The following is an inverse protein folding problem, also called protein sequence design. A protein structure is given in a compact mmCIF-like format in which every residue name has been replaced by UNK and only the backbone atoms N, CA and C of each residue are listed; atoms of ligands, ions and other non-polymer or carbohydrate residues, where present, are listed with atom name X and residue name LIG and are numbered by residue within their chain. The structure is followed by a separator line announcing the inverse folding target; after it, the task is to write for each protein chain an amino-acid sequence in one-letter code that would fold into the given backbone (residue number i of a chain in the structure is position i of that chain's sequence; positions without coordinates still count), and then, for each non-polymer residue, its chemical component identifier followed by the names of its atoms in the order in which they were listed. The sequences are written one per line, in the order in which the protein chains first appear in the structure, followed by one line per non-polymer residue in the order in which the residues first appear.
data_IF_100797372625
#
_entry.id   IF_100797372625
#
_cell.length_a   1.000
_cell.length_b   1.000
_cell.length_c   1.000
_cell.angle_alpha   90.00
_cell.angle_beta   90.00
_cell.angle_gamma   90.00
#
_symmetry.space_group_name_H-M   'P 1'
#
loop_
_entity.id
_entity.type
_entity.pdbx_description
1 polymer ?
#
# COMPACT_ATOMS: atom_id res chain seq x y z
N UNK A 1 -15.28 -25.39 -13.11
CA UNK A 1 -13.80 -26.08 -12.88
C UNK A 1 -13.11 -25.88 -11.54
N UNK A 2 -12.33 -26.34 -11.14
CA UNK A 2 -11.51 -26.14 -9.63
C UNK A 2 -11.10 -25.70 -9.72
N UNK A 3 -10.60 -24.80 -8.82
CA UNK A 3 -10.60 -23.35 -8.00
C UNK A 3 -8.16 -23.54 -8.37
N UNK A 4 -8.02 -24.79 -8.14
CA UNK A 4 -6.58 -25.41 -8.77
C UNK A 4 -6.47 -25.87 -9.38
N UNK A 5 -5.60 -26.32 -10.54
CA UNK A 5 -5.37 -26.91 -11.30
C UNK A 5 -3.97 -28.03 -10.51
N UNK A 6 -3.30 -28.87 -11.12
CA UNK A 6 -2.16 -29.44 -10.52
C UNK A 6 -1.07 -28.48 -10.91
N UNK A 7 -1.06 -28.02 -12.17
CA UNK A 7 -0.13 -27.33 -13.07
C UNK A 7 -0.17 -26.13 -11.36
N UNK A 8 -1.20 -25.26 -10.90
CA UNK A 8 -1.40 -24.65 -9.83
C UNK A 8 -0.52 -24.76 -8.41
N UNK A 9 -0.56 -25.82 -8.34
CA UNK A 9 0.07 -26.44 -7.08
C UNK A 9 1.32 -26.48 -7.35
N UNK A 10 1.97 -27.12 -8.34
CA UNK A 10 3.12 -27.03 -8.70
C UNK A 10 3.83 -25.49 -8.92
N UNK A 11 3.42 -24.42 -9.20
CA UNK A 11 3.79 -23.30 -9.39
C UNK A 11 3.83 -22.47 -7.81
N UNK A 12 2.56 -22.67 -6.86
CA UNK A 12 2.67 -22.21 -6.19
C UNK A 12 4.17 -22.99 -5.12
N UNK A 13 4.44 -24.35 -5.28
CA UNK A 13 5.53 -24.74 -4.76
C UNK A 13 6.41 -24.21 -4.96
N UNK A 14 6.86 -24.21 -6.42
CA UNK A 14 8.14 -23.00 -7.34
C UNK A 14 8.19 -21.68 -6.63
N UNK A 15 6.58 -21.17 -6.30
CA UNK A 15 6.99 -20.16 -5.47
C UNK A 15 7.06 -19.83 -3.97
N UNK A 16 7.16 -20.82 -3.06
CA UNK A 16 7.75 -21.05 -2.31
C UNK A 16 9.36 -21.44 -2.07
N UNK A 17 9.82 -22.28 -2.98
CA UNK A 17 10.65 -22.30 -2.99
C UNK A 17 11.66 -21.17 -3.52
N UNK A 18 11.29 -20.06 -4.02
CA UNK A 18 12.04 -19.23 -5.07
C UNK A 18 11.57 -17.94 -3.40
N UNK A 19 11.30 -17.84 -2.21
CA UNK A 19 10.71 -17.12 -1.29
C UNK A 19 9.78 -15.63 -2.08
N UNK A 20 9.07 -15.96 -3.28
CA UNK A 20 8.63 -14.84 -3.45
C UNK A 20 7.83 -14.41 -2.77
N UNK A 21 7.43 -12.91 -2.77
CA UNK A 21 6.38 -12.06 -2.18
C UNK A 21 4.67 -12.24 -2.11
N UNK A 22 4.72 -12.35 -3.22
CA UNK A 22 2.81 -12.27 -3.57
C UNK A 22 2.67 -13.54 -5.06
N UNK A 23 1.24 -13.95 -4.35
CA UNK A 23 0.77 -14.56 -5.45
C UNK A 23 -0.55 -13.81 -5.92
N UNK A 24 -0.44 -13.54 -7.11
CA UNK A 24 -1.45 -13.38 -7.59
C UNK A 24 -2.70 -14.26 -8.46
N UNK A 25 -3.73 -14.76 -7.77
CA UNK A 25 -4.73 -15.37 -7.60
C UNK A 25 -5.98 -15.09 -8.44
N UNK A 26 -5.49 -15.92 -9.92
CA UNK A 26 -6.92 -15.61 -10.96
C UNK A 26 -7.72 -16.25 -11.20
N UNK A 27 -9.01 -15.66 -11.30
CA UNK A 27 -10.68 -16.15 -11.59
C UNK A 27 -11.25 -16.67 -9.99
N UNK A 28 -10.88 -15.98 -8.90
CA UNK A 28 -10.93 -15.71 -7.69
C UNK A 28 -13.08 -15.61 -7.33
N UNK A 29 -13.58 -16.14 -7.58
CA UNK A 29 -14.94 -16.44 -7.00
C UNK A 29 -15.71 -16.40 -5.54
N UNK A 30 -14.20 -16.99 -4.44
CA UNK A 30 -15.08 -16.94 -3.39
C UNK A 30 -14.04 -17.42 -2.39
N UNK A 31 -13.99 -16.71 -1.33
CA UNK A 31 -13.04 -17.18 0.27
C UNK A 31 -12.65 -18.40 0.64
N UNK A 32 -13.70 -19.03 -0.32
CA UNK A 32 -12.98 -20.54 -0.75
C UNK A 32 -11.66 -21.06 -1.44
N UNK A 33 -11.99 -20.31 -2.51
CA UNK A 33 -10.99 -20.20 -3.44
C UNK A 33 -9.38 -20.11 -2.70
N UNK A 34 -10.00 -19.16 -2.03
CA UNK A 34 -8.47 -17.81 -1.62
C UNK A 34 -7.83 -18.56 -0.40
N UNK A 35 -9.10 -19.43 0.50
CA UNK A 35 -8.01 -20.48 1.19
C UNK A 35 -7.55 -21.91 0.56
N UNK A 36 -7.96 -22.20 -0.18
CA UNK A 36 -7.02 -23.11 -0.94
C UNK A 36 -5.79 -23.36 -1.38
N UNK A 37 -5.35 -21.73 -1.57
CA UNK A 37 -3.96 -21.23 -1.60
C UNK A 37 -3.46 -21.64 -0.66
N UNK A 38 -4.48 -20.47 0.68
CA UNK A 38 -3.92 -20.27 1.73
C UNK A 38 -3.49 -21.82 2.86
N UNK A 39 -3.98 -22.64 2.85
CA UNK A 39 -3.83 -23.86 2.93
C UNK A 39 -2.48 -24.50 2.52
N UNK A 40 -2.39 -24.54 1.26
CA UNK A 40 -0.54 -24.95 0.98
C UNK A 40 0.44 -23.89 1.48
N UNK A 41 0.45 -23.00 1.52
CA UNK A 41 1.02 -21.35 1.82
C UNK A 41 1.76 -22.19 3.58
N UNK A 42 0.90 -22.34 4.42
CA UNK A 42 0.32 -22.55 5.46
C UNK A 42 0.74 -24.13 6.35
N UNK A 43 0.89 -24.98 5.07
CA UNK A 43 0.78 -26.36 5.24
C UNK A 43 2.69 -26.18 5.43
N UNK A 44 3.70 -25.16 4.38
CA UNK A 44 4.69 -24.94 4.15
C UNK A 44 5.41 -24.09 5.07
N UNK A 45 4.62 -23.06 6.23
CA UNK A 45 4.81 -22.10 6.86
C UNK A 45 5.84 -21.20 6.06
N UNK A 46 4.96 -21.02 4.80
CA UNK A 46 5.52 -19.43 3.59
C UNK A 46 4.58 -18.34 4.44
N UNK A 47 4.87 -17.44 4.30
CA UNK A 47 4.69 -16.16 4.44
C UNK A 47 4.04 -15.22 3.11
N UNK A 48 3.99 -15.94 2.44
CA UNK A 48 3.66 -15.25 1.00
C UNK A 48 2.31 -14.59 0.83
N UNK A 49 1.58 -13.66 0.23
CA UNK A 49 0.67 -13.23 0.50
C UNK A 49 0.05 -13.38 -0.53
N UNK A 50 -1.49 -13.51 -0.51
CA UNK A 50 -2.55 -13.53 -1.54
C UNK A 50 -3.01 -12.61 -2.43
N UNK A 51 -2.72 -12.22 -3.31
CA UNK A 51 -3.40 -10.78 -4.15
C UNK A 51 -4.55 -11.34 -4.96
N UNK A 52 -5.60 -11.25 -4.50
CA UNK A 52 -7.23 -12.17 -5.07
C UNK A 52 -6.98 -11.19 -6.29
N UNK A 53 -7.45 -11.97 -7.76
CA UNK A 53 -8.01 -11.37 -8.62
C UNK A 53 -9.64 -10.81 -9.02
N UNK A 54 -10.06 -10.01 -9.20
CA UNK A 54 -11.21 -10.25 -9.32
C UNK A 54 -11.43 -9.81 -10.99
N UNK A 55 -12.12 -10.90 -11.71
CA UNK A 55 -12.09 -10.85 -13.22
C UNK A 55 -13.66 -11.62 -13.38
N UNK A 56 -14.70 -12.07 -12.43
CA UNK A 56 -15.63 -12.57 -12.96
C UNK A 56 -17.02 -11.79 -12.19
N UNK A 57 -18.46 -12.43 -12.33
CA UNK A 57 -19.45 -11.82 -11.79
C UNK A 57 -19.64 -12.24 -10.23
N UNK A 58 -19.11 -13.57 -9.99
CA UNK A 58 -19.48 -14.23 -8.79
C UNK A 58 -18.25 -13.57 -8.09
N UNK A 59 -17.22 -13.32 -8.31
CA UNK A 59 -16.34 -12.85 -7.43
C UNK A 59 -16.33 -11.21 -7.02
N UNK A 60 -17.44 -10.52 -7.67
CA UNK A 60 -17.92 -9.28 -7.75
C UNK A 60 -19.03 -9.49 -6.20
N UNK A 61 -19.83 -10.81 -6.33
CA UNK A 61 -21.12 -10.95 -5.47
C UNK A 61 -20.35 -11.19 -4.38
N UNK A 62 -19.33 -11.81 -4.61
CA UNK A 62 -18.89 -12.88 -3.34
C UNK A 62 -17.68 -11.09 -2.44
N UNK A 63 -17.64 -10.45 -3.02
CA UNK A 63 -16.23 -9.46 -2.58
C UNK A 63 -15.56 -8.87 -1.29
N UNK A 64 -16.75 -9.06 -0.46
CA UNK A 64 -16.41 -8.85 1.35
C UNK A 64 -15.99 -9.71 1.85
N UNK A 65 -16.08 -11.19 1.23
CA UNK A 65 -15.88 -12.09 2.02
C UNK A 65 -14.15 -12.68 1.30
N UNK A 66 -14.07 -12.39 -0.07
CA UNK A 66 -12.70 -12.30 -0.70
C UNK A 66 -11.80 -11.30 -0.62
N UNK A 67 -12.53 -10.41 0.26
CA UNK A 67 -11.39 -8.91 0.77
C UNK A 67 -10.57 -9.69 2.12
N UNK A 68 -11.73 -10.49 2.77
CA UNK A 68 -11.37 -10.96 4.43
C UNK A 68 -10.12 -11.75 4.34
N UNK A 69 -10.65 -12.74 2.91
CA UNK A 69 -9.57 -14.04 3.29
C UNK A 69 -8.29 -13.56 2.44
N UNK A 70 -8.24 -12.05 1.43
CA UNK A 70 -6.91 -12.06 1.18
C UNK A 70 -6.11 -11.31 1.59
N UNK A 71 -5.10 -10.59 1.30
CA UNK A 71 -3.98 -9.71 1.76
C UNK A 71 -4.01 -8.66 0.88
N UNK A 72 -5.04 -8.48 -0.26
CA UNK A 72 -5.06 -7.52 -1.34
C UNK A 72 -5.76 -7.94 -2.12
N UNK A 73 -6.58 -7.32 -3.20
CA UNK A 73 -7.28 -7.14 -4.35
C UNK A 73 -6.69 -6.53 -5.46
N UNK A 74 -7.21 -6.99 -6.51
CA UNK A 74 -6.41 -6.98 -7.79
C UNK A 74 -8.19 -6.89 -8.72
N UNK A 75 -8.14 -5.40 -9.47
CA UNK A 75 -9.10 -5.30 -9.79
C UNK A 75 -8.92 -5.65 -11.88
N UNK A 76 -9.02 -6.82 -11.91
CA UNK A 76 -8.32 -7.23 -13.54
C UNK A 76 -9.91 -6.90 -14.44
N UNK A 77 -9.67 -5.43 -14.92
CA UNK A 77 -10.83 -5.08 -16.13
C UNK A 77 -10.98 -5.56 -17.45
N UNK A 78 -9.73 -6.48 -17.89
CA UNK A 78 -9.64 -6.85 -18.94
C UNK A 78 -10.67 -7.98 -19.26
N UNK A 79 -10.75 -9.06 -18.38
CA UNK A 79 -11.15 -10.16 -18.03
C UNK A 79 -12.69 -9.77 -17.23
N UNK A 80 -12.95 -9.03 -16.38
CA UNK A 80 -14.23 -8.53 -15.81
C UNK A 80 -14.85 -8.12 -16.32
N UNK A 81 -14.93 -7.53 -18.07
CA UNK A 81 -15.69 -7.14 -18.74
C UNK A 81 -16.39 -8.15 -20.00
N UNK A 82 -15.25 -8.83 -19.72
CA UNK A 82 -15.87 -10.38 -20.51
C UNK A 82 -17.23 -10.60 -19.98
N UNK A 83 -17.70 -10.76 -18.18
CA UNK A 83 -18.48 -11.16 -17.98
C UNK A 83 -19.81 -10.53 -17.33
N UNK A 84 -18.51 -8.87 -17.37
CA UNK A 84 -19.96 -7.46 -16.33
C UNK A 84 -20.22 -6.86 -17.59
N UNK A 85 -21.26 -5.92 -17.73
CA UNK A 85 -21.17 -5.22 -18.58
C UNK A 85 -20.69 -4.34 -18.58
N UNK A 86 -20.07 -3.42 -19.30
CA UNK A 86 -19.05 -2.71 -19.50
C UNK A 86 -19.20 -1.10 -18.88
N UNK A 87 -20.73 -0.80 -19.03
CA UNK A 87 -21.06 0.47 -18.17
C UNK A 87 -21.05 -0.37 -16.65
N UNK A 88 -20.54 -0.84 -16.31
CA UNK A 88 -20.84 -1.25 -14.21
C UNK A 88 -19.62 -1.18 -14.51
N UNK A 89 -18.54 -1.91 -15.06
CA UNK A 89 -17.01 -1.82 -14.28
C UNK A 89 -16.56 -0.57 -13.95
N UNK A 90 -16.66 0.73 -13.82
CA UNK A 90 -16.75 1.74 -13.12
C UNK A 90 -16.81 2.00 -11.87
N UNK A 91 -18.49 1.81 -11.77
CA UNK A 91 -19.09 1.39 -10.05
C UNK A 91 -18.40 0.22 -9.60
N UNK A 92 -18.56 -1.00 -10.02
CA UNK A 92 -17.69 -2.03 -9.38
C UNK A 92 -16.03 -1.79 -8.68
N UNK A 93 -15.38 -1.02 -9.75
CA UNK A 93 -14.53 -0.66 -9.11
C UNK A 93 -13.86 0.27 -8.19
N UNK A 94 -14.60 1.52 -8.03
CA UNK A 94 -14.86 1.87 -7.38
C UNK A 94 -15.41 1.48 -5.97
N UNK A 95 -16.86 1.15 -5.96
CA UNK A 95 -16.53 0.05 -4.55
C UNK A 95 -15.96 -0.83 -4.41
N UNK A 96 -15.15 -2.00 -4.87
CA UNK A 96 -14.21 -2.61 -4.96
C UNK A 96 -13.38 -1.70 -4.05
N UNK A 97 -11.97 -0.53 -4.63
CA UNK A 97 -11.48 0.16 -3.93
C UNK A 97 -11.82 0.79 -2.67
N UNK A 98 -12.96 1.45 -2.46
CA UNK A 98 -13.82 1.87 -1.33
C UNK A 98 -13.54 0.89 -0.16
N UNK A 99 -14.37 -0.69 -0.63
CA UNK A 99 -14.45 -1.23 0.86
C UNK A 99 -12.99 -2.25 0.94
N UNK A 100 -12.12 -2.52 0.03
CA UNK A 100 -10.81 -2.52 0.53
C UNK A 100 -9.90 -1.41 1.24
N UNK A 101 -10.12 0.05 0.89
CA UNK A 101 -9.69 0.48 2.31
C UNK A 101 -10.35 0.72 3.18
N UNK A 102 -11.42 0.50 3.22
CA UNK A 102 -12.29 0.39 5.03
C UNK A 102 -12.02 -0.73 5.64
N UNK A 103 -11.48 -2.02 4.82
CA UNK A 103 -10.76 -3.24 5.23
C UNK A 103 -9.34 -3.10 5.57
N UNK A 104 -8.72 -1.77 5.22
CA UNK A 104 -7.00 -1.95 5.55
C UNK A 104 -6.03 -2.90 4.18
N UNK A 105 -6.73 -2.89 3.24
CA UNK A 105 -6.29 -3.92 1.80
C UNK A 105 -5.61 -3.00 1.05
N UNK A 106 -4.38 -3.72 0.51
CA UNK A 106 -3.85 -3.18 -0.85
C UNK A 106 -4.85 -3.22 -1.62
N UNK A 107 -5.35 -2.21 -2.55
CA UNK A 107 -6.22 -2.44 -3.74
C UNK A 107 -5.42 -2.13 -5.50
N UNK A 108 -5.15 -3.01 -6.28
CA UNK A 108 -4.71 -2.74 -7.67
C UNK A 108 -5.41 -2.49 -8.84
N UNK A 109 -5.41 -1.50 -9.60
CA UNK A 109 -6.32 -1.41 -10.63
C UNK A 109 -5.59 -1.71 -11.94
N UNK A 110 -5.64 -2.78 -12.66
CA UNK A 110 -4.95 -3.40 -13.31
C UNK A 110 -5.69 -3.59 -15.19
N UNK A 111 -5.04 -3.75 -15.87
CA UNK A 111 -5.20 -3.82 -17.56
C UNK A 111 -5.78 -2.77 -18.15
N UNK A 112 -5.70 -2.59 -19.34
CA UNK A 112 -6.07 -1.75 -20.28
C UNK A 112 -5.58 0.37 -19.67
N UNK A 113 -4.82 -0.39 -19.46
CA UNK A 113 -4.40 1.49 -18.82
C UNK A 113 -4.17 2.42 -19.32
N UNK A 114 -2.78 1.70 -20.44
CA UNK A 114 -2.11 2.76 -21.02
C UNK A 114 -2.24 1.55 -22.77
N UNK A 115 -2.95 1.24 -23.04
CA UNK A 115 -3.01 -0.02 -23.55
C UNK A 115 -2.62 0.26 -25.09
N UNK A 116 -2.85 1.60 -25.77
CA UNK A 116 -2.35 2.42 -26.94
C UNK A 116 -1.02 2.41 -26.79
N UNK A 117 -0.09 2.62 -26.21
CA UNK A 117 0.95 2.55 -25.81
C UNK A 117 2.08 1.20 -26.02
N UNK A 118 1.45 0.04 -26.45
CA UNK A 118 1.83 -1.21 -26.44
C UNK A 118 2.26 -0.44 -28.26
N UNK A 119 1.76 -0.16 -29.01
CA UNK A 119 1.77 0.29 -30.30
C UNK A 119 2.52 1.87 -30.76
N UNK A 120 2.00 2.72 -29.88
CA UNK A 120 2.21 3.84 -30.00
C UNK A 120 2.73 4.94 -28.78
N UNK A 121 3.54 6.15 -29.16
CA UNK A 121 4.52 6.24 -28.12
C UNK A 121 3.73 7.43 -27.48
N UNK A 122 2.61 7.40 -27.61
CA UNK A 122 1.43 8.66 -26.77
C UNK A 122 -0.04 7.66 -25.96
N UNK A 123 -0.49 7.90 -25.31
CA UNK A 123 -1.72 7.51 -24.64
C UNK A 123 -2.99 8.28 -25.62
N UNK A 124 -4.43 7.57 -25.34
CA UNK A 124 -5.25 8.36 -25.76
C UNK A 124 -5.77 9.37 -24.36
N UNK A 125 -6.31 10.28 -24.88
CA UNK A 125 -6.77 10.99 -23.84
C UNK A 125 -7.97 10.32 -22.40
N UNK A 126 -8.33 9.19 -23.00
CA UNK A 126 -9.61 8.59 -22.13
C UNK A 126 -8.67 7.24 -21.42
N UNK A 127 -7.80 7.17 -21.50
CA UNK A 127 -6.82 5.87 -20.79
C UNK A 127 -5.99 7.19 -19.52
N UNK A 128 -5.58 8.50 -20.36
CA UNK A 128 -5.21 9.39 -19.60
C UNK A 128 -6.02 9.84 -18.15
N UNK A 129 -7.46 9.99 -18.58
CA UNK A 129 -8.72 9.91 -18.03
C UNK A 129 -8.84 8.73 -17.17
N UNK A 130 -8.60 7.86 -17.46
CA UNK A 130 -8.86 6.25 -16.55
C UNK A 130 -7.60 6.47 -15.54
N UNK A 131 -6.68 6.68 -15.99
CA UNK A 131 -5.64 6.99 -14.54
C UNK A 131 -6.50 7.51 -14.01
N UNK A 132 -5.94 8.84 -14.32
CA UNK A 132 -6.68 9.81 -13.34
C UNK A 132 -7.56 9.39 -12.04
N UNK A 133 -8.30 8.71 -12.54
CA UNK A 133 -9.93 8.31 -11.94
C UNK A 133 -9.74 7.47 -10.74
N UNK A 134 -8.48 6.13 -11.25
CA UNK A 134 -8.07 5.45 -10.56
C UNK A 134 -7.33 6.26 -9.07
N UNK A 135 -6.69 6.96 -9.68
CA UNK A 135 -6.04 8.07 -8.55
C UNK A 135 -6.48 8.55 -7.66
N UNK A 136 -7.74 9.27 -8.62
CA UNK A 136 -8.94 10.16 -7.75
C UNK A 136 -9.93 9.17 -6.72
N UNK A 137 -9.73 7.76 -6.99
CA UNK A 137 -10.80 6.88 -6.47
C UNK A 137 -9.42 6.29 -5.08
N UNK A 138 -8.46 6.46 -5.24
CA UNK A 138 -7.08 6.17 -3.86
C UNK A 138 -6.52 4.77 -4.08
N UNK A 139 -6.60 4.09 -5.67
CA UNK A 139 -6.16 3.02 -5.53
C UNK A 139 -4.66 3.10 -4.41
N UNK A 140 -4.09 1.65 -4.24
CA UNK A 140 -2.72 1.84 -4.01
C UNK A 140 -1.48 1.33 -4.80
N UNK A 141 -1.95 0.67 -6.25
CA UNK A 141 -1.02 0.70 -7.01
C UNK A 141 -1.99 0.48 -8.72
N UNK A 142 -1.16 0.66 -9.38
CA UNK A 142 -1.54 0.44 -10.91
C UNK A 142 -0.74 -0.32 -11.58
N UNK A 143 -1.49 -1.37 -12.38
CA UNK A 143 -0.86 -2.31 -13.06
C UNK A 143 -0.14 -2.47 -14.46
N UNK A 144 0.52 -2.23 -15.34
CA UNK A 144 0.68 -1.81 -16.75
C UNK A 144 1.07 -3.19 -17.22
N UNK A 145 0.89 -4.26 -18.06
CA UNK A 145 0.60 -5.25 -18.60
C UNK A 145 1.07 -5.34 -20.07
N UNK A 146 0.33 -5.66 -20.87
CA UNK A 146 1.27 -5.96 -22.63
C UNK A 146 1.97 -4.45 -22.48
N UNK A 147 1.73 -3.34 -22.45
CA UNK A 147 2.64 -2.20 -22.42
C UNK A 147 4.08 -2.23 -22.44
N UNK A 148 4.36 -2.98 -21.12
CA UNK A 148 5.43 -3.28 -20.47
C UNK A 148 6.10 -4.60 -21.00
N UNK A 149 5.45 -5.52 -20.99
CA UNK A 149 5.42 -6.47 -21.24
C UNK A 149 5.88 -6.95 -23.03
N UNK A 150 5.69 -6.46 -23.73
CA UNK A 150 5.47 -7.22 -24.80
C UNK A 150 5.59 -5.59 -25.77
N UNK A 151 5.50 -4.14 -25.37
CA UNK A 151 5.03 -3.48 -26.02
C UNK A 151 6.36 -2.82 -26.55
N UNK A 152 6.15 -1.69 -27.61
CA UNK A 152 6.99 -0.77 -28.55
C UNK A 152 7.77 0.01 -27.63
N UNK A 153 6.94 0.72 -26.58
CA UNK A 153 7.57 1.93 -25.42
C UNK A 153 6.99 1.32 -24.43
N UNK A 154 8.23 0.79 -23.56
CA UNK A 154 7.87 0.00 -22.36
C UNK A 154 7.78 1.11 -21.09
N UNK A 155 9.13 1.70 -21.89
CA UNK A 155 10.14 3.05 -20.44
C UNK A 155 8.84 4.19 -20.00
N UNK A 156 8.38 4.65 -21.54
CA UNK A 156 7.67 6.01 -21.94
C UNK A 156 6.24 5.45 -21.33
N UNK A 157 5.46 4.67 -21.26
CA UNK A 157 4.75 3.95 -20.58
C UNK A 157 4.44 4.01 -19.09
N UNK A 158 5.40 3.25 -18.33
CA UNK A 158 5.87 3.80 -17.08
C UNK A 158 5.93 5.18 -16.59
N UNK A 159 6.84 5.67 -16.98
CA UNK A 159 7.03 7.19 -17.32
C UNK A 159 5.65 8.25 -17.37
N UNK A 160 4.71 8.13 -18.45
CA UNK A 160 3.89 8.59 -18.51
C UNK A 160 2.58 8.10 -17.42
N UNK A 161 2.55 7.08 -17.23
CA UNK A 161 1.67 6.49 -15.72
C UNK A 161 2.61 7.31 -14.71
N UNK A 162 3.37 7.34 -14.15
CA UNK A 162 3.85 8.26 -13.33
C UNK A 162 3.17 9.83 -13.24
N UNK A 163 3.70 10.38 -14.05
CA UNK A 163 3.52 11.77 -14.54
C UNK A 163 2.09 11.93 -14.75
N UNK A 164 0.71 11.13 -14.36
CA UNK A 164 -0.49 11.36 -14.60
C UNK A 164 -1.10 10.78 -13.30
N UNK A 165 -0.57 10.09 -12.69
CA UNK A 165 -0.38 9.80 -10.96
C UNK A 165 0.23 10.98 -10.35
N UNK A 166 1.03 11.47 -10.65
CA UNK A 166 1.78 12.63 -9.84
C UNK A 166 0.34 14.02 -10.28
N UNK A 167 -0.02 14.07 -11.29
CA UNK A 167 -0.53 15.45 -11.54
C UNK A 167 -2.05 15.13 -10.92
N UNK A 168 -2.60 14.04 -11.17
CA UNK A 168 -3.75 13.67 -10.38
C UNK A 168 -3.71 13.32 -8.85
N UNK A 169 -2.76 13.43 -8.29
CA UNK A 169 -2.74 13.39 -6.76
C UNK A 169 -2.48 14.99 -6.35
N UNK A 170 -1.88 15.22 -7.00
CA UNK A 170 -1.98 17.14 -6.54
C UNK A 170 -3.06 17.56 -6.41
N UNK A 171 -4.10 17.01 -7.72
CA UNK A 171 -5.35 17.84 -7.99
C UNK A 171 -6.49 16.77 -6.23
N UNK A 172 -5.78 15.57 -5.92
CA UNK A 172 -6.81 14.96 -4.76
C UNK A 172 -5.98 16.04 -3.25
N UNK A 173 -4.45 16.29 -3.83
CA UNK A 173 -4.75 16.71 -2.12
C UNK A 173 -5.18 18.11 -2.25
N UNK A 174 -5.47 19.06 -3.37
CA UNK A 174 -6.34 20.13 -2.83
C UNK A 174 -7.77 19.41 -2.71
N UNK A 175 -8.25 18.91 -2.89
CA UNK A 175 -9.58 18.23 -2.49
C UNK A 175 -10.30 17.81 -1.11
N UNK A 176 -8.55 17.83 -0.17
CA UNK A 176 -8.75 17.10 0.97
C UNK A 176 -8.75 16.28 1.18
N UNK A 177 -8.87 15.45 2.49
CA UNK A 177 -8.19 13.89 2.35
C UNK A 177 -9.93 13.41 2.55
N UNK A 178 -9.83 12.06 2.15
CA UNK A 178 -10.94 11.25 2.24
C UNK A 178 -11.21 10.97 4.17
N UNK A 179 -12.35 11.21 4.65
CA UNK A 179 -12.88 10.88 6.21
C UNK A 179 -12.86 9.06 5.69
N UNK A 180 -11.87 8.76 5.81
CA UNK A 180 -11.86 7.20 6.80
C UNK A 180 -12.08 6.92 8.06
N UNK A 181 -13.34 5.82 8.03
CA UNK A 181 -14.03 6.19 9.82
C UNK A 181 -12.98 4.74 10.31
N UNK A 182 -12.60 5.00 11.63
CA UNK A 182 -11.96 3.82 12.19
C UNK A 182 -12.92 2.91 12.29
N UNK A 183 -12.19 0.96 11.78
CA UNK A 183 -12.53 0.29 11.17
C UNK A 183 -12.94 -0.40 13.26
N UNK A 184 -11.82 -0.52 13.98
CA UNK A 184 -12.03 -0.41 15.76
C UNK A 184 -11.77 0.45 16.33
N UNK A 185 -12.69 1.23 16.93
CA UNK A 185 -12.73 2.31 17.70
C UNK A 185 -12.16 2.07 19.07
N UNK A 186 -12.03 0.52 19.55
CA UNK A 186 -11.32 0.38 20.85
C UNK A 186 -9.56 0.38 20.12
N UNK A 187 -9.14 0.38 19.12
CA UNK A 187 -7.49 0.30 18.70
C UNK A 187 -6.97 1.50 18.46
N UNK A 188 -5.99 1.69 19.78
CA UNK A 188 -5.36 2.60 20.08
C UNK A 188 -4.41 3.39 18.76
N UNK A 189 -3.72 1.76 18.48
CA UNK A 189 -3.21 2.08 17.02
C UNK A 189 -3.51 2.60 15.89
N UNK A 190 -4.92 2.45 15.62
CA UNK A 190 -5.57 2.61 14.66
C UNK A 190 -6.27 4.53 14.90
N UNK A 191 -6.49 4.44 15.74
CA UNK A 191 -6.70 5.61 16.43
C UNK A 191 -5.90 6.84 16.39
N UNK A 192 -4.21 6.65 16.73
CA UNK A 192 -2.85 7.48 16.53
C UNK A 192 -3.10 7.55 15.14
N UNK A 193 -2.87 6.57 13.93
CA UNK A 193 -2.69 6.39 13.20
C UNK A 193 -3.60 7.53 12.35
N UNK A 194 -4.96 7.79 12.84
CA UNK A 194 -5.76 8.56 12.25
C UNK A 194 -5.21 9.93 12.75
N UNK A 195 -4.59 9.87 13.77
CA UNK A 195 -4.11 11.38 14.09
C UNK A 195 -3.32 11.95 13.97
N UNK A 196 -2.51 11.25 13.48
CA UNK A 196 -0.68 11.31 12.53
C UNK A 196 -1.67 11.63 11.03
N UNK A 197 -2.20 10.86 10.57
CA UNK A 197 -2.83 11.71 9.15
C UNK A 197 -3.14 12.80 9.55
N UNK A 198 -4.57 13.30 10.21
CA UNK A 198 -5.25 14.66 10.53
C UNK A 198 -4.11 15.31 10.88
N UNK A 199 -2.85 15.38 11.44
CA UNK A 199 -1.94 16.02 11.88
C UNK A 199 -1.30 16.87 10.70
N UNK A 200 -0.94 16.24 9.30
CA UNK A 200 -0.63 16.19 7.96
C UNK A 200 -1.39 17.83 7.92
N UNK A 201 -2.60 17.82 7.93
CA UNK A 201 -3.47 18.78 7.78
C UNK A 201 -3.94 20.06 8.56
N UNK A 202 -3.78 19.43 9.60
CA UNK A 202 -4.68 20.44 10.56
C UNK A 202 -3.03 21.47 11.10
N UNK A 203 -2.07 20.62 11.82
CA UNK A 203 -0.82 21.49 12.04
C UNK A 203 0.29 21.57 11.39
N UNK A 204 -0.20 21.12 9.77
CA UNK A 204 1.28 21.06 9.00
C UNK A 204 2.39 19.69 8.58
N UNK A 205 2.19 19.04 9.29
CA UNK A 205 3.15 18.05 9.29
C UNK A 205 3.50 17.55 8.00
N UNK A 206 4.84 17.81 7.48
CA UNK A 206 5.12 17.12 6.26
C UNK A 206 5.77 15.52 5.79
N UNK A 207 5.67 15.09 6.68
CA UNK A 207 6.39 13.75 6.78
C UNK A 207 5.66 12.69 8.11
N UNK A 208 5.04 11.66 7.99
CA UNK A 208 5.15 10.82 9.28
C UNK A 208 6.07 9.46 8.87
N UNK A 209 7.27 9.32 10.02
CA UNK A 209 8.05 8.41 10.26
C UNK A 209 7.13 7.67 11.32
N UNK A 210 7.63 6.25 11.12
CA UNK A 210 7.07 4.99 11.75
C UNK A 210 8.15 4.13 11.88
N UNK A 211 8.50 3.10 13.06
CA UNK A 211 8.84 1.71 12.89
C UNK A 211 8.25 0.38 12.71
N UNK A 212 8.40 -0.54 11.90
CA UNK A 212 7.44 -2.01 11.41
C UNK A 212 7.91 -3.06 11.50
N UNK A 213 7.80 -3.74 12.22
CA UNK A 213 8.10 -4.95 13.03
C UNK A 213 7.64 -5.51 11.94
N UNK A 214 6.09 -5.58 11.45
CA UNK A 214 5.35 -6.39 10.90
C UNK A 214 4.19 -5.93 9.28
N UNK A 215 4.64 -4.73 9.35
CA UNK A 215 4.08 -3.57 8.35
C UNK A 215 2.54 -3.20 9.20
N UNK A 216 2.02 -3.27 10.03
CA UNK A 216 0.72 -2.70 10.46
C UNK A 216 0.42 -1.62 10.75
N UNK A 217 1.63 -0.59 11.47
CA UNK A 217 0.88 0.79 11.79
C UNK A 217 1.19 1.18 10.25
N UNK A 218 2.60 0.57 9.49
CA UNK A 218 2.42 1.55 8.20
C UNK A 218 1.29 1.16 7.05
N UNK A 219 0.05 0.43 7.34
CA UNK A 219 -0.75 -0.19 6.51
C UNK A 219 -1.83 0.50 7.33
N UNK A 220 -1.82 0.82 8.81
CA UNK A 220 -3.11 1.60 9.33
C UNK A 220 -3.00 3.34 8.70
N UNK A 221 -1.55 3.77 8.64
CA UNK A 221 -1.23 4.91 8.22
C UNK A 221 -1.88 5.10 6.26
N UNK A 222 -1.61 3.80 5.67
CA UNK A 222 -1.91 4.36 4.72
C UNK A 222 -3.09 4.14 4.23
N UNK A 223 -3.93 3.57 4.81
CA UNK A 223 -5.59 3.11 5.00
C UNK A 223 -6.62 4.76 5.21
N UNK A 224 -5.65 5.34 5.85
CA UNK A 224 -6.15 6.78 5.85
C UNK A 224 -6.28 7.69 4.71
N UNK A 225 -5.30 7.21 3.57
CA UNK A 225 -5.14 8.01 2.57
C UNK A 225 -4.43 9.90 2.77
N UNK A 226 -3.41 9.69 3.26
CA UNK A 226 -3.42 11.26 3.68
C UNK A 226 -2.35 11.54 2.67
N UNK A 227 -1.99 13.11 2.43
CA UNK A 227 -1.49 13.78 1.53
C UNK A 227 -0.06 13.74 1.93
N UNK A 228 0.50 13.24 2.62
CA UNK A 228 2.25 13.11 2.82
C UNK A 228 2.40 11.89 2.92
N UNK A 229 4.13 11.33 2.63
CA UNK A 229 4.32 10.27 2.92
C UNK A 229 4.68 9.70 4.18
N UNK A 230 4.60 8.79 4.15
CA UNK A 230 4.97 7.81 5.34
C UNK A 230 5.97 7.23 5.26
N UNK A 231 6.82 7.06 6.18
CA UNK A 231 8.42 6.66 5.70
C UNK A 231 8.35 5.40 6.70
N UNK A 232 7.89 4.41 6.66
CA UNK A 232 7.83 3.05 7.22
C UNK A 232 9.69 2.24 7.12
N UNK A 233 9.95 2.33 9.15
CA UNK A 233 11.61 2.07 8.85
C UNK A 233 11.14 0.54 8.93
N UNK A 234 11.80 -0.61 8.09
CA UNK A 234 11.51 -1.75 8.27
C UNK A 234 13.25 -2.37 9.35
N UNK A 235 12.23 -3.44 10.17
CA UNK A 235 13.63 -4.43 10.58
C UNK A 235 13.93 -5.70 9.88
N UNK A 236 13.04 -5.82 8.76
CA UNK A 236 13.39 -7.19 7.88
C UNK A 236 13.39 -6.19 6.36
N UNK A 237 13.63 -7.01 4.71
CA UNK A 237 13.31 -6.68 3.84
C UNK A 237 11.92 -7.36 2.95
N UNK A 238 11.42 -8.28 3.70
CA UNK A 238 10.46 -8.93 3.36
C UNK A 238 9.52 -8.03 3.38
N UNK A 239 8.84 -7.32 5.13
CA UNK A 239 7.98 -6.56 5.29
C UNK A 239 8.60 -5.09 4.41
N UNK A 240 9.98 -4.59 4.18
CA UNK A 240 9.91 -3.72 3.32
C UNK A 240 9.65 -3.97 1.86
N UNK A 241 9.42 -4.93 1.34
CA UNK A 241 9.06 -5.45 -0.14
C UNK A 241 7.14 -5.49 -0.32
N UNK A 242 7.03 -6.14 0.81
CA UNK A 242 5.01 -6.16 1.26
C UNK A 242 4.72 -4.79 1.34
N UNK A 243 5.33 -3.95 2.17
CA UNK A 243 4.45 -2.50 2.49
C UNK A 243 4.71 -1.67 0.82
N UNK A 244 5.72 -1.90 -0.42
CA UNK A 244 5.99 -0.86 -1.17
C UNK A 244 4.29 -0.59 -2.13
N UNK A 245 3.11 -2.09 -0.94
CA UNK A 245 1.99 -2.30 -2.13
C UNK A 245 1.24 -1.27 -1.61
N UNK A 246 1.25 -0.30 -0.30
CA UNK A 246 0.80 0.13 0.63
C UNK A 246 0.78 1.79 -0.20
N UNK A 247 -0.21 2.54 0.08
CA UNK A 247 -0.95 3.94 -0.55
C UNK A 247 0.41 5.37 0.54
N UNK A 248 0.92 5.60 -0.37
CA UNK A 248 1.88 6.70 0.52
C UNK A 248 2.75 6.32 0.94
N UNK A 249 3.04 4.68 1.02
CA UNK A 249 3.83 4.08 2.46
C UNK A 249 5.74 4.19 1.51
N UNK A 250 6.90 4.94 1.81
CA UNK A 250 7.92 4.58 1.60
C UNK A 250 8.63 3.67 2.59
N UNK A 251 8.55 2.47 2.52
CA UNK A 251 9.52 1.50 3.15
C UNK A 251 11.21 1.60 3.07
N UNK A 252 11.84 1.59 3.61
CA UNK A 252 12.94 1.44 4.15
C UNK A 252 13.78 0.15 5.15
N UNK A 253 14.09 -0.54 4.59
CA UNK A 253 14.72 -1.07 5.40
C UNK A 253 16.11 -0.99 6.34
N UNK A 254 16.69 -0.56 7.45
CA UNK A 254 17.39 0.07 8.33
C UNK A 254 18.41 -0.93 8.53
N UNK A 255 19.50 -1.58 7.71
CA UNK A 255 19.80 -2.76 8.56
C UNK A 255 21.31 -1.98 9.34
N UNK A 256 21.65 -2.61 10.82
CA UNK A 256 23.03 -2.37 11.48
C UNK A 256 22.22 -1.32 12.14
N UNK A 257 21.28 -0.94 12.90
CA UNK A 257 20.76 -0.18 13.97
C UNK A 257 20.51 -0.72 15.17
N UNK A 258 21.21 -0.70 16.29
CA UNK A 258 20.97 -0.89 17.40
C UNK A 258 19.59 -0.67 18.43
N UNK A 259 19.07 0.53 18.13
CA UNK A 259 17.95 1.43 18.69
C UNK A 259 17.19 1.86 17.96
N UNK A 260 16.17 2.61 18.31
CA UNK A 260 15.17 2.78 17.81
C UNK A 260 15.69 4.78 17.38
N UNK A 261 16.27 4.93 18.43
CA UNK A 261 16.74 6.51 18.48
C UNK A 261 18.12 6.71 16.85
N UNK A 262 18.65 5.94 16.60
CA UNK A 262 19.60 5.82 15.43
C UNK A 262 18.86 5.30 14.04
N UNK A 263 17.67 4.78 13.92
CA UNK A 263 16.81 4.25 13.29
C UNK A 263 16.22 5.51 12.65
N UNK A 264 15.57 6.06 13.59
CA UNK A 264 14.94 7.34 13.74
C UNK A 264 15.45 8.61 12.93
N UNK A 265 16.61 8.65 13.77
CA UNK A 265 17.99 9.98 12.96
C UNK A 265 17.86 8.96 11.79
N UNK A 266 18.73 8.33 11.25
CA UNK A 266 19.37 7.82 10.09
C UNK A 266 17.64 8.16 8.76
N UNK A 267 16.26 7.57 9.56
CA UNK A 267 15.59 8.11 8.59
C UNK A 267 14.78 9.91 8.28
N UNK A 268 15.22 10.26 8.94
CA UNK A 268 15.11 11.85 9.63
C UNK A 268 16.04 12.34 8.47
N UNK A 269 17.68 11.60 8.47
CA UNK A 269 18.57 12.34 7.50
C UNK A 269 18.41 12.01 5.96
N UNK A 270 17.87 10.80 6.09
CA UNK A 270 17.75 9.90 4.59
C UNK A 270 16.29 11.04 3.55
N UNK A 271 15.28 11.31 4.12
CA UNK A 271 14.58 12.16 4.01
C UNK A 271 14.56 13.62 3.87
N UNK A 272 15.57 14.15 4.60
CA UNK A 272 16.33 15.72 3.95
C UNK A 272 17.25 15.26 2.81
N UNK A 273 18.30 14.35 2.95
CA UNK A 273 19.01 14.36 1.59
C UNK A 273 18.03 14.30 0.33
N UNK A 274 17.27 13.61 0.72
CA UNK A 274 16.29 13.06 -0.74
C UNK A 274 15.37 14.00 -0.82
N UNK A 275 15.37 15.49 -0.32
CA UNK A 275 14.63 16.61 -0.43
C UNK A 275 13.05 16.53 -0.11
N UNK A 276 12.77 15.49 0.69
CA UNK A 276 11.20 15.65 1.03
C UNK A 276 10.97 16.28 2.28
N UNK A 277 12.05 16.57 3.13
CA UNK A 277 11.52 17.47 3.91
C UNK A 277 12.59 18.55 4.41
N UNK A 278 12.51 19.34 4.31
CA UNK A 278 13.72 20.80 5.18
C UNK A 278 13.22 20.77 6.88
N UNK A 279 14.24 21.53 7.36
CA UNK A 279 14.92 21.79 8.37
C UNK A 279 13.42 22.85 9.54
N UNK A 280 13.02 23.23 9.13
CA UNK A 280 11.29 23.79 9.58
C UNK A 280 10.55 23.28 9.33
N UNK A 281 10.58 22.47 8.34
CA UNK A 281 9.41 21.14 8.63
C UNK A 281 8.96 20.15 9.97
N UNK A 282 7.86 20.04 9.99
CA UNK A 282 7.19 19.31 10.98
C UNK A 282 7.15 17.74 10.24
N UNK A 283 7.45 16.81 11.71
CA UNK A 283 7.59 16.01 11.23
C UNK A 283 6.47 15.15 12.27
N UNK A 284 5.92 13.92 12.25
CA UNK A 284 5.42 13.44 12.68
C UNK A 284 5.83 11.85 13.43
N UNK A 285 5.83 11.00 14.36
CA UNK A 285 6.70 10.23 14.88
C UNK A 285 5.84 9.07 15.53
N UNK A 286 5.43 7.97 15.04
CA UNK A 286 4.21 7.51 15.54
C UNK A 286 5.13 6.24 15.35
N UNK A 287 5.12 5.54 16.75
CA UNK A 287 6.16 4.45 16.91
C UNK A 287 5.60 3.49 18.59
N UNK A 288 6.09 2.50 19.08
CA UNK A 288 6.02 1.68 20.13
C UNK A 288 7.39 2.04 21.15
N UNK A 289 6.59 1.77 22.38
CA UNK A 289 7.88 1.88 23.49
C UNK A 289 7.98 0.02 23.15
N UNK A 290 8.93 -0.37 23.28
CA UNK A 290 9.94 -1.48 22.97
C UNK A 290 9.38 -2.35 24.77
N UNK A 291 7.82 -2.73 25.39
CA UNK A 291 8.01 -3.17 26.09
C UNK A 291 7.10 -4.69 25.61
N UNK A 292 7.35 -5.34 26.80
CA UNK A 292 6.93 -6.85 26.88
C UNK A 292 5.45 -6.83 26.05
N UNK A 293 4.86 -6.99 24.55
CA UNK A 293 3.81 -6.78 23.94
C UNK A 293 3.73 -6.04 22.47
N UNK A 294 4.77 -5.45 21.98
CA UNK A 294 5.61 -4.32 21.11
C UNK A 294 3.94 -4.14 20.75
N UNK A 295 3.28 -2.91 20.77
CA UNK A 295 2.14 -1.97 20.38
C UNK A 295 2.89 -0.50 19.83
N UNK A 296 2.11 0.36 18.69
CA UNK A 296 2.05 1.67 18.49
C UNK A 296 1.35 2.26 19.81
N UNK A 297 2.29 2.84 20.42
CA UNK A 297 1.67 3.49 21.87
C UNK A 297 1.49 5.22 22.12
N UNK A 298 2.58 5.60 20.86
CA UNK A 298 2.58 7.34 21.20
C UNK A 298 3.00 7.93 19.67
N UNK A 299 2.30 9.31 19.92
CA UNK A 299 2.70 10.16 18.64
C UNK A 299 2.89 11.17 18.90
N UNK A 300 4.41 11.55 18.34
CA UNK A 300 5.08 12.83 18.81
C UNK A 300 5.27 13.88 17.30
N UNK A 301 5.03 15.44 17.76
CA UNK A 301 5.02 16.19 16.56
C UNK A 301 5.86 16.83 17.04
N UNK A 302 7.17 17.23 16.48
CA UNK A 302 8.59 17.89 16.12
C UNK A 302 8.80 18.67 15.15
N UNK A 303 9.39 20.34 14.90
CA UNK A 303 10.03 20.29 13.99
C UNK A 303 11.03 19.65 13.76
N UNK A 304 11.84 19.38 12.47
CA UNK A 304 13.23 18.97 12.12
C UNK A 304 14.21 19.80 13.03
N UNK A 305 14.38 20.97 13.39
CA UNK A 305 15.21 22.11 13.92
C UNK A 305 15.09 21.75 15.31
N UNK A 306 13.98 21.24 15.97
CA UNK A 306 14.13 20.49 17.80
C UNK A 306 14.32 19.09 17.26
N UNK A 307 14.32 18.40 16.76
CA UNK A 307 14.99 17.00 16.27
C UNK A 307 16.38 17.26 16.45
N UNK A 308 16.81 17.95 16.31
CA UNK A 308 18.52 18.38 15.51
C UNK A 308 18.86 19.04 16.70
N UNK A 309 17.94 19.74 17.82
CA UNK A 309 18.81 20.16 19.11
C UNK A 309 19.62 19.10 19.70
N UNK A 310 20.85 19.64 19.88
CA UNK A 310 21.39 18.73 21.25
C UNK A 310 20.96 18.48 22.64
N UNK A 311 20.31 19.03 22.76
CA UNK A 311 19.11 18.59 23.97
C UNK A 311 18.08 18.59 23.87
N UNK A 312 17.71 17.72 22.73
CA UNK A 312 16.22 16.80 22.78
C UNK A 312 16.72 15.76 22.72
N UNK A 313 15.77 15.56 23.74
CA UNK A 313 15.72 14.14 24.34
C UNK A 313 14.66 13.17 23.72
N UNK A 314 15.29 12.07 22.95
CA UNK A 314 14.06 11.34 21.86
C UNK A 314 13.39 10.33 23.71
N UNK A 315 12.08 10.27 23.39
CA UNK A 315 11.27 9.72 24.43
C UNK A 315 11.62 8.38 24.36
N UNK A 316 11.79 7.39 23.68
CA UNK A 316 12.14 6.26 23.25
C UNK A 316 13.47 5.95 24.25
N UNK A 317 13.94 6.78 24.49
CA UNK A 317 15.41 6.59 25.58
C UNK A 317 15.00 6.68 27.57
N UNK A 318 13.93 5.54 27.69
CA UNK A 318 13.90 5.53 29.46
C UNK A 318 15.63 4.76 29.75
N UNK A 319 16.52 5.25 30.12
CA UNK A 319 17.29 5.13 31.08
C UNK A 319 16.60 4.34 32.01
N UNK A 320 16.72 2.83 32.21
CA UNK A 320 16.77 2.24 33.45
C UNK A 320 17.10 3.08 34.86
N UNK A 321 16.36 3.71 35.60
CA UNK A 321 16.92 4.27 36.97
C UNK A 321 16.65 2.89 38.01
#
# INVERSE_FOLDING_TARGET
LPALTEKDKVNIQLAIDEDIDFIAHSFVRSAADVKAVQDILDAHHSEIKIISKIENQEGVDNIDDIIDASYGIMIARGDLGIEVPIEQIPGIQRDIIMKCILKQKPVIVATQMLHTMIENPRPTRAEVTDIANAIYSYTDALMLSGETASGKYPLEAVQTMARIAETAEKDNHKRGYIDVPLSNTKSQREFLAKSAIMATEQVGVKCIITDSASGATARHLASFRGPHPVLAMCYNDKIQRLLNLSYGVLPVHLANHTDNEHMFMAAVRMMRQKGYIKLEDKIAYLAGYITNGGGTNFLEINTLKQVFDPNYKFHNTMSEK
#
